data_IF_157400643295
#
_entry.id   IF_157400643295
#
_cell.length_a   1.000
_cell.length_b   1.000
_cell.length_c   1.000
_cell.angle_alpha   90.00
_cell.angle_beta   90.00
_cell.angle_gamma   90.00
#
_symmetry.space_group_name_H-M   'P 1'
#
loop_
_entity.id
_entity.type
_entity.pdbx_description
1 polymer ?
#
# COMPACT_ATOMS: atom_id res chain seq x y z
N UNK A 1 -42.89 24.93 11.02
CA UNK A 1 -41.74 23.70 11.10
C UNK A 1 -40.86 24.45 9.57
N UNK A 2 -39.51 24.35 9.95
CA UNK A 2 -38.62 24.58 9.05
C UNK A 2 -38.88 23.57 7.65
N UNK A 3 -39.55 23.33 6.50
CA UNK A 3 -39.42 22.62 5.13
C UNK A 3 -37.89 22.67 4.74
N UNK A 4 -37.06 22.05 5.26
CA UNK A 4 -35.51 21.63 4.73
C UNK A 4 -35.42 21.14 3.82
N UNK A 5 -34.91 20.82 2.36
CA UNK A 5 -34.65 19.87 1.57
C UNK A 5 -34.08 18.66 2.02
N UNK A 6 -34.32 17.31 1.82
CA UNK A 6 -33.80 16.19 2.40
C UNK A 6 -32.36 16.43 2.78
N UNK A 7 -32.19 16.92 1.46
CA UNK A 7 -30.69 16.98 1.03
C UNK A 7 -29.53 17.74 2.06
N UNK A 8 -30.07 19.07 2.69
CA UNK A 8 -29.66 19.60 3.08
C UNK A 8 -30.01 19.37 4.93
N UNK A 9 -30.83 18.40 5.03
CA UNK A 9 -30.82 17.93 6.34
C UNK A 9 -30.06 16.60 6.69
N UNK A 10 -29.78 16.20 5.49
CA UNK A 10 -28.79 14.76 5.52
C UNK A 10 -27.17 15.25 5.86
N UNK A 11 -27.12 16.52 4.83
CA UNK A 11 -25.70 17.22 5.45
C UNK A 11 -25.50 17.84 6.75
N UNK A 12 -26.57 18.30 7.02
CA UNK A 12 -26.33 19.24 8.01
C UNK A 12 -25.97 17.90 9.46
N UNK A 13 -26.84 16.75 9.10
CA UNK A 13 -26.75 15.49 10.08
C UNK A 13 -25.22 14.64 9.77
N UNK A 14 -24.72 14.99 9.27
CA UNK A 14 -23.62 14.07 8.55
C UNK A 14 -22.29 14.94 8.32
N UNK A 15 -22.54 16.38 8.77
CA UNK A 15 -21.15 17.33 8.67
C UNK A 15 -20.13 16.63 9.53
N UNK A 16 -20.50 16.17 10.81
CA UNK A 16 -19.75 15.57 11.86
C UNK A 16 -18.62 14.62 11.16
N UNK A 17 -19.68 13.45 10.97
CA UNK A 17 -18.86 12.47 9.95
C UNK A 17 -18.06 12.45 9.02
N UNK A 18 -18.13 13.75 8.46
CA UNK A 18 -17.54 13.81 6.60
C UNK A 18 -16.29 14.80 7.45
N UNK A 19 -16.33 15.18 8.24
CA UNK A 19 -15.23 16.20 9.15
C UNK A 19 -13.94 14.84 9.86
N UNK A 20 -14.73 14.22 10.48
CA UNK A 20 -14.32 12.55 11.24
C UNK A 20 -13.67 11.75 9.91
N UNK A 21 -14.08 11.54 8.86
CA UNK A 21 -13.37 10.97 8.09
C UNK A 21 -12.28 11.50 7.06
N UNK A 22 -12.60 13.06 6.82
CA UNK A 22 -11.63 14.15 6.54
C UNK A 22 -10.41 13.78 7.39
N UNK A 23 -10.50 13.85 8.87
CA UNK A 23 -9.29 13.90 8.89
C UNK A 23 -8.90 12.56 9.05
N UNK A 24 -9.51 11.51 9.19
CA UNK A 24 -8.77 9.90 9.37
C UNK A 24 -8.90 9.95 8.16
N UNK A 25 -8.76 10.32 7.11
CA UNK A 25 -8.20 9.95 5.92
C UNK A 25 -6.75 10.98 5.95
N UNK A 26 -6.70 12.29 6.12
CA UNK A 26 -5.26 12.87 6.53
C UNK A 26 -4.29 11.88 7.26
N UNK A 27 -4.57 11.67 8.31
CA UNK A 27 -3.88 11.25 9.48
C UNK A 27 -3.10 9.95 8.83
N UNK A 28 -3.96 9.07 8.22
CA UNK A 28 -4.14 7.66 7.70
C UNK A 28 -2.93 8.19 6.24
N UNK A 29 -3.05 8.77 5.44
CA UNK A 29 -2.24 9.48 4.62
C UNK A 29 -0.62 9.63 4.95
N UNK A 30 -0.53 10.71 6.20
CA UNK A 30 0.36 11.13 6.55
C UNK A 30 0.79 10.02 7.16
N UNK A 31 0.98 9.17 7.92
CA UNK A 31 1.23 8.05 8.23
C UNK A 31 1.49 7.06 7.33
N UNK A 32 1.30 6.81 6.20
CA UNK A 32 1.39 6.23 5.46
C UNK A 32 2.30 6.43 4.15
N UNK A 33 2.98 7.75 3.90
CA UNK A 33 3.38 8.67 3.62
C UNK A 33 4.61 8.25 4.03
N UNK A 34 4.97 7.98 5.57
CA UNK A 34 5.96 7.89 6.12
C UNK A 34 6.58 6.60 5.99
N UNK A 35 5.72 5.81 5.83
CA UNK A 35 5.88 4.05 5.91
C UNK A 35 6.72 4.07 4.51
N UNK A 36 5.65 4.62 3.35
CA UNK A 36 6.11 4.36 2.04
C UNK A 36 7.49 5.12 1.49
N UNK A 37 7.66 6.24 2.64
CA UNK A 37 8.92 7.29 2.39
C UNK A 37 10.61 6.31 2.71
N UNK A 38 9.83 5.52 3.65
CA UNK A 38 10.94 4.61 4.43
C UNK A 38 11.06 3.01 3.72
N UNK A 39 10.51 2.82 3.15
CA UNK A 39 10.03 1.82 2.24
C UNK A 39 10.85 1.96 0.88
N UNK A 40 10.71 3.39 0.09
CA UNK A 40 11.71 3.95 -0.74
C UNK A 40 13.21 3.64 -0.54
N UNK A 41 13.40 4.25 0.68
CA UNK A 41 15.05 4.68 1.32
C UNK A 41 15.60 3.22 1.26
N UNK A 42 14.91 2.28 1.91
CA UNK A 42 15.69 0.62 2.28
C UNK A 42 15.45 0.21 1.23
N UNK A 43 14.72 0.61 0.14
CA UNK A 43 15.06 -0.18 -1.09
C UNK A 43 15.95 0.24 -2.19
N UNK A 44 15.92 1.65 -2.02
CA UNK A 44 16.91 2.24 -3.37
C UNK A 44 18.37 1.71 -2.60
N UNK A 45 18.44 1.82 -1.42
CA UNK A 45 19.79 1.42 -0.93
C UNK A 45 20.07 0.03 -1.18
N UNK A 46 19.05 -0.50 -0.85
CA UNK A 46 19.24 -2.15 -1.46
C UNK A 46 19.67 -2.39 -3.10
N UNK A 47 19.18 -1.74 -3.68
CA UNK A 47 19.49 -1.40 -4.89
C UNK A 47 20.74 -1.70 -5.23
N UNK A 48 21.86 -0.72 -4.80
CA UNK A 48 22.85 -0.63 -5.09
C UNK A 48 24.00 -1.23 -4.04
N UNK A 49 23.66 -1.64 -2.74
CA UNK A 49 23.86 -2.46 -1.77
C UNK A 49 23.44 -4.00 -1.96
N UNK A 50 24.32 -4.71 -3.40
CA UNK A 50 23.61 -5.18 -3.71
C UNK A 50 24.05 -7.06 -2.87
N UNK A 51 23.35 -7.54 -2.55
CA UNK A 51 23.56 -8.89 -2.03
C UNK A 51 24.77 -9.99 -1.97
N UNK A 52 26.14 -10.09 -1.52
CA UNK A 52 26.95 -10.90 -2.44
C UNK A 52 28.06 -10.26 -3.17
N UNK A 53 27.59 -9.05 -3.02
CA UNK A 53 28.72 -7.72 -3.90
C UNK A 53 28.90 -8.04 -5.32
N UNK A 54 29.95 -7.32 -6.19
CA UNK A 54 30.39 -7.11 -7.30
C UNK A 54 31.19 -7.79 -7.51
N UNK A 55 31.17 -8.61 -8.52
CA UNK A 55 33.22 -9.24 -8.53
C UNK A 55 34.16 -7.74 -9.32
N UNK A 56 35.76 -7.79 -8.89
CA UNK A 56 36.24 -7.14 -8.62
C UNK A 56 37.01 -6.72 -10.13
N UNK A 57 36.38 -8.02 -11.35
CA UNK A 57 36.94 -7.24 -12.34
C UNK A 57 36.21 -6.94 -13.77
N UNK A 58 34.71 -7.37 -13.47
CA UNK A 58 33.52 -7.10 -14.16
C UNK A 58 32.89 -5.89 -13.53
N UNK A 59 32.65 -5.70 -12.74
CA UNK A 59 31.85 -5.01 -11.96
C UNK A 59 30.25 -5.41 -11.53
N UNK A 60 30.34 -6.87 -12.35
CA UNK A 60 28.36 -7.12 -12.47
C UNK A 60 28.67 -8.22 -10.75
N UNK A 61 27.36 -8.15 -10.99
CA UNK A 61 27.21 -8.77 -9.51
C UNK A 61 27.11 -10.23 -9.23
N UNK A 62 27.81 -10.72 -8.14
CA UNK A 62 28.40 -12.15 -8.12
C UNK A 62 26.81 -12.96 -8.28
N UNK A 63 26.07 -12.90 -8.11
CA UNK A 63 24.74 -13.75 -8.17
C UNK A 63 23.95 -13.47 -9.91
N UNK A 64 24.50 -12.60 -10.75
CA UNK A 64 23.36 -12.40 -11.45
C UNK A 64 22.73 -13.32 -11.94
N UNK A 65 23.45 -14.74 -12.31
CA UNK A 65 22.69 -15.83 -12.57
C UNK A 65 21.58 -16.71 -12.06
N UNK A 66 21.95 -16.35 -10.49
CA UNK A 66 20.60 -16.81 -10.03
C UNK A 66 19.67 -16.36 -10.03
N UNK A 67 18.40 -17.46 -10.08
CA UNK A 67 17.25 -17.12 -9.76
C UNK A 67 17.00 -16.41 -8.43
N UNK A 68 17.38 -16.41 -7.04
CA UNK A 68 17.10 -15.62 -6.29
C UNK A 68 17.82 -14.36 -6.44
N UNK A 69 18.76 -13.97 -6.84
CA UNK A 69 19.43 -12.77 -7.63
C UNK A 69 18.32 -11.78 -8.10
N UNK A 70 17.83 -12.50 -9.19
CA UNK A 70 16.76 -12.26 -10.30
C UNK A 70 15.69 -11.90 -9.39
N UNK A 71 14.72 -12.87 -8.44
CA UNK A 71 13.71 -12.19 -7.70
C UNK A 71 13.94 -11.26 -6.69
N UNK A 72 14.91 -10.86 -6.36
CA UNK A 72 15.60 -9.75 -5.54
C UNK A 72 16.13 -8.39 -6.39
N UNK A 73 16.67 -8.11 -6.96
CA UNK A 73 16.29 -7.21 -7.92
C UNK A 73 14.62 -6.67 -8.84
N UNK A 74 13.86 -7.75 -9.37
CA UNK A 74 12.73 -7.48 -9.32
C UNK A 74 11.64 -6.99 -8.36
N UNK A 75 11.69 -7.46 -7.41
CA UNK A 75 10.74 -7.44 -6.02
C UNK A 75 11.55 -6.27 -5.73
N UNK A 76 12.92 -5.83 -5.72
CA UNK A 76 13.21 -4.71 -4.80
C UNK A 76 12.57 -3.24 -5.84
N UNK A 77 12.84 -3.23 -7.52
CA UNK A 77 12.25 -2.54 -7.97
C UNK A 77 10.33 -2.36 -7.89
N UNK A 78 9.73 -3.43 -7.75
CA UNK A 78 8.69 -3.37 -7.09
C UNK A 78 8.09 -2.56 -6.43
N UNK A 79 8.66 -2.80 -5.07
CA UNK A 79 8.90 -2.26 -4.17
C UNK A 79 9.05 -0.61 -3.94
N UNK A 80 9.80 -0.59 -5.03
CA UNK A 80 10.28 1.29 -4.77
C UNK A 80 9.01 1.58 -5.76
N UNK A 81 9.21 1.31 -6.75
CA UNK A 81 7.75 1.96 -7.71
C UNK A 81 6.74 1.52 -6.80
N UNK A 82 5.92 0.89 -6.37
CA UNK A 82 4.89 0.93 -5.87
C UNK A 82 4.68 1.64 -4.79
N UNK A 83 5.62 1.89 -3.89
CA UNK A 83 6.12 2.78 -2.62
C UNK A 83 5.93 4.16 -3.12
N UNK A 84 6.76 4.74 -4.28
CA UNK A 84 6.41 5.79 -4.75
C UNK A 84 5.57 6.18 -5.40
N UNK A 85 4.41 5.03 -6.09
CA UNK A 85 3.10 5.62 -6.37
C UNK A 85 2.03 5.56 -5.25
N UNK A 86 2.55 5.05 -4.39
CA UNK A 86 1.84 5.15 -2.83
C UNK A 86 2.04 6.81 -2.30
N UNK A 87 3.00 6.85 -2.02
CA UNK A 87 3.35 8.02 -1.83
C UNK A 87 2.57 9.23 -2.32
N UNK A 88 2.98 9.38 -3.70
CA UNK A 88 2.03 10.59 -4.28
C UNK A 88 0.86 10.27 -4.69
N UNK A 89 0.11 9.62 -4.36
CA UNK A 89 -1.56 9.15 -4.02
C UNK A 89 -1.32 9.66 -2.79
N UNK A 90 -0.45 9.40 -1.31
CA UNK A 90 -1.00 10.06 -0.13
C UNK A 90 -0.77 11.69 0.16
N UNK A 91 0.52 11.94 -0.94
CA UNK A 91 0.48 13.21 -0.91
C UNK A 91 -0.79 14.22 -1.57
N UNK A 92 -1.19 13.55 -2.91
CA UNK A 92 -2.35 13.96 -3.17
C UNK A 92 -3.50 14.09 -2.35
N UNK A 93 -3.79 13.70 -1.38
CA UNK A 93 -4.65 13.36 -0.65
C UNK A 93 -4.50 14.11 0.82
N UNK A 94 -3.14 14.76 0.78
CA UNK A 94 -2.85 16.14 1.69
C UNK A 94 -2.98 17.58 0.64
N UNK A 95 -2.62 17.39 -0.23
CA UNK A 95 -2.73 18.89 -1.06
C UNK A 95 -3.82 19.33 -1.66
N UNK A 96 -4.41 18.28 -1.80
CA UNK A 96 -6.01 17.99 -2.27
C UNK A 96 -6.76 19.47 -1.41
N UNK A 97 -7.56 20.08 -1.98
CA UNK A 97 -8.81 21.20 -1.55
C UNK A 97 -9.86 20.60 -1.45
N UNK A 98 -10.41 20.13 -0.32
CA UNK A 98 -12.00 19.15 0.20
C UNK A 98 -12.67 20.15 -0.19
N UNK A 99 -13.29 20.47 -1.62
CA UNK A 99 -14.20 20.46 -2.33
C UNK A 99 -15.18 19.52 -1.61
N UNK A 100 -16.67 19.78 -1.69
CA UNK A 100 -17.58 18.97 -1.22
C UNK A 100 -17.79 17.71 -2.60
N UNK A 101 -17.64 18.41 -3.31
CA UNK A 101 -18.03 17.21 -4.86
C UNK A 101 -16.47 16.30 -4.97
N UNK A 102 -15.26 16.72 -4.94
CA UNK A 102 -14.05 15.72 -5.06
C UNK A 102 -13.98 15.04 -4.25
N UNK A 103 -14.90 15.09 -3.05
CA UNK A 103 -14.84 14.44 -1.57
C UNK A 103 -15.59 13.31 -1.64
N UNK A 104 -16.16 13.08 -2.58
CA UNK A 104 -17.44 11.88 -2.65
C UNK A 104 -16.48 10.79 -3.26
N UNK A 105 -15.56 11.01 -4.46
CA UNK A 105 -15.04 10.15 -5.29
C UNK A 105 -13.75 10.06 -4.98
N UNK A 106 -12.90 11.01 -5.50
CA UNK A 106 -11.65 11.36 -6.25
C UNK A 106 -10.58 10.84 -4.96
N UNK A 107 -11.14 11.29 -3.70
CA UNK A 107 -10.44 11.18 -1.99
C UNK A 107 -10.37 9.75 -2.10
N UNK A 108 -11.83 9.16 -2.09
CA UNK A 108 -11.59 7.51 -1.52
C UNK A 108 -10.87 6.40 -2.32
N UNK A 109 -11.07 6.85 -3.92
CA UNK A 109 -10.10 6.31 -4.96
C UNK A 109 -8.65 6.30 -4.90
N UNK A 110 -8.33 7.09 -4.50
CA UNK A 110 -6.77 8.21 -4.14
C UNK A 110 -6.13 7.07 -2.97
N UNK A 111 -7.05 7.02 -1.91
CA UNK A 111 -7.02 6.19 -0.73
C UNK A 111 -7.11 4.74 -1.36
N UNK A 112 -7.77 3.90 -1.91
CA UNK A 112 -7.62 2.49 -2.19
C UNK A 112 -6.33 2.50 -2.92
N UNK A 113 -6.12 3.76 -3.90
CA UNK A 113 -4.76 2.67 -4.78
C UNK A 113 -3.73 3.07 -4.00
N UNK A 114 -3.35 4.34 -3.47
CA UNK A 114 -2.63 4.67 -2.49
C UNK A 114 -2.25 3.15 -1.55
N UNK A 115 -3.26 2.70 -0.57
CA UNK A 115 -3.26 1.74 0.40
C UNK A 115 -2.57 0.51 -0.42
N UNK A 116 -3.17 0.53 -1.89
CA UNK A 116 -3.56 -1.17 -2.48
C UNK A 116 -1.60 -1.15 -3.20
N UNK A 117 -1.03 -0.21 -3.23
CA UNK A 117 -0.11 0.04 -3.94
C UNK A 117 1.55 0.09 -3.07
N UNK A 118 0.97 0.25 -1.71
CA UNK A 118 1.66 0.36 -0.46
C UNK A 118 1.60 -0.96 0.01
N UNK A 119 0.62 -1.54 0.08
CA UNK A 119 0.48 -2.93 0.40
C UNK A 119 1.37 -3.91 -0.20
N UNK A 120 1.32 -4.22 -1.87
CA UNK A 120 2.06 -4.02 -2.89
C UNK A 120 3.64 -4.48 -2.88
N UNK A 121 4.07 -2.96 -2.51
CA UNK A 121 5.23 -2.13 -1.78
C UNK A 121 5.13 -3.24 -0.94
N UNK A 122 4.80 -3.17 0.37
CA UNK A 122 5.42 -4.15 1.71
C UNK A 122 5.83 -5.57 1.22
N UNK A 123 4.57 -6.28 0.48
CA UNK A 123 4.69 -7.39 0.13
C UNK A 123 6.03 -7.87 -0.49
N UNK A 124 6.67 -6.90 -1.49
CA UNK A 124 7.63 -7.24 -2.31
C UNK A 124 8.64 -7.04 -1.97
N UNK A 125 9.26 -5.87 -0.46
CA UNK A 125 10.03 -5.53 0.04
C UNK A 125 10.39 -7.03 1.11
N UNK A 126 9.33 -7.72 1.38
CA UNK A 126 9.59 -8.86 1.94
C UNK A 126 10.08 -9.80 1.37
N UNK A 127 10.06 -10.03 -0.48
CA UNK A 127 10.31 -11.18 -1.00
C UNK A 127 12.20 -10.58 -0.99
N UNK A 128 12.23 -9.52 -1.39
CA UNK A 128 13.01 -8.96 -1.51
C UNK A 128 14.41 -9.36 -0.25
N UNK A 129 13.92 -9.12 0.36
CA UNK A 129 14.69 -9.45 1.86
C UNK A 129 14.63 -10.48 1.98
N UNK A 130 13.76 -11.77 1.67
CA UNK A 130 14.03 -12.73 1.97
C UNK A 130 15.16 -13.26 0.98
N UNK A 131 14.98 -13.09 -0.39
CA UNK A 131 15.88 -13.62 -1.41
C UNK A 131 17.05 -13.14 -1.11
N UNK A 132 17.54 -11.72 -0.70
CA UNK A 132 18.92 -11.33 -0.30
C UNK A 132 19.39 -12.09 1.42
N UNK A 133 18.95 -13.01 2.18
CA UNK A 133 18.85 -13.67 3.27
C UNK A 133 19.31 -15.13 2.70
N UNK A 134 18.84 -15.67 1.47
CA UNK A 134 19.11 -16.39 0.94
C UNK A 134 20.05 -16.93 0.41
N UNK A 135 21.10 -15.67 -0.59
CA UNK A 135 21.53 -15.57 -1.21
C UNK A 135 23.25 -15.35 -0.13
N UNK A 136 22.70 -14.79 1.08
CA UNK A 136 23.26 -14.92 1.98
C UNK A 136 23.94 -15.64 2.86
N UNK A 137 23.08 -16.77 3.20
CA UNK A 137 23.32 -17.83 3.71
C UNK A 137 23.72 -18.62 2.77
N UNK A 138 24.28 -19.30 1.89
CA UNK A 138 24.25 -20.37 0.56
C UNK A 138 24.96 -21.69 1.79
N UNK A 139 25.32 -21.38 2.57
CA UNK A 139 26.26 -22.64 3.42
C UNK A 139 25.59 -22.55 4.81
N UNK A 140 24.49 -22.68 5.37
CA UNK A 140 24.10 -22.73 6.98
C UNK A 140 22.55 -22.76 6.36
N UNK A 141 21.94 -24.05 6.42
CA UNK A 141 20.91 -24.27 6.45
C UNK A 141 19.85 -24.57 8.04
N UNK A 142 20.62 -24.79 9.09
CA UNK A 142 19.96 -24.32 10.18
C UNK A 142 19.11 -23.00 10.93
N UNK A 143 19.91 -21.91 10.08
CA UNK A 143 19.75 -20.50 10.16
C UNK A 143 18.63 -20.04 9.36
N UNK A 144 18.01 -20.81 8.10
CA UNK A 144 16.98 -20.67 7.64
C UNK A 144 15.92 -20.96 7.98
N UNK A 145 15.53 -21.87 8.52
CA UNK A 145 13.70 -22.66 9.01
C UNK A 145 13.60 -21.46 9.94
N UNK A 146 14.19 -20.83 11.01
CA UNK A 146 13.52 -19.70 12.00
C UNK A 146 13.09 -17.99 11.25
N UNK A 147 14.27 -18.26 10.29
CA UNK A 147 14.44 -16.57 9.36
C UNK A 147 13.10 -16.22 8.38
N UNK A 148 12.86 -18.03 8.04
CA UNK A 148 11.27 -17.68 7.09
C UNK A 148 10.34 -17.60 8.32
N UNK A 149 10.16 -18.26 9.14
CA UNK A 149 9.21 -18.12 10.27
C UNK A 149 8.89 -16.50 10.81
N UNK A 150 10.06 -16.19 11.08
CA UNK A 150 10.37 -14.45 11.31
C UNK A 150 9.81 -13.74 10.19
N UNK A 151 10.09 -13.79 8.96
CA UNK A 151 9.94 -13.56 7.93
C UNK A 151 8.02 -13.31 7.48
N UNK A 152 7.50 -14.62 7.77
CA UNK A 152 6.42 -15.02 7.46
C UNK A 152 5.27 -13.69 8.55
N UNK A 153 5.76 -13.90 10.13
CA UNK A 153 4.73 -12.73 10.63
C UNK A 153 3.99 -11.57 10.16
N UNK A 154 4.74 -11.29 10.06
CA UNK A 154 5.06 -9.73 9.16
C UNK A 154 3.96 -9.84 8.13
N UNK A 155 4.09 -10.90 6.92
CA UNK A 155 3.14 -10.53 5.90
C UNK A 155 2.16 -11.43 6.41
N UNK A 156 1.47 -12.46 7.19
CA UNK A 156 0.42 -12.57 7.59
C UNK A 156 0.12 -11.78 8.62
N UNK A 157 0.39 -11.02 8.95
CA UNK A 157 -0.20 -9.45 9.93
C UNK A 157 -0.44 -8.40 8.91
N UNK A 158 0.41 -8.34 7.85
CA UNK A 158 -0.28 -7.56 7.15
C UNK A 158 -1.31 -7.50 6.43
N UNK A 159 -1.88 -8.93 6.10
CA UNK A 159 -2.59 -9.47 5.40
C UNK A 159 -4.02 -9.37 5.90
N UNK A 160 -3.92 -9.74 7.64
CA UNK A 160 -5.08 -10.08 8.10
C UNK A 160 -5.59 -8.56 8.25
N UNK A 161 -4.56 -7.83 8.52
CA UNK A 161 -4.85 -5.98 8.98
C UNK A 161 -5.47 -5.44 7.67
N UNK A 162 -4.79 -5.55 6.44
CA UNK A 162 -4.83 -4.34 5.72
C UNK A 162 -6.19 -4.95 4.57
N UNK A 163 -6.48 -6.79 4.22
CA UNK A 163 -7.35 -6.78 3.67
C UNK A 163 -8.81 -6.51 3.71
N UNK A 164 -9.39 -6.44 5.33
CA UNK A 164 -10.81 -6.18 5.28
C UNK A 164 -10.81 -4.57 5.43
N UNK A 165 -9.97 -3.67 5.46
CA UNK A 165 -10.16 -2.48 5.37
C UNK A 165 -10.39 -2.24 3.64
N UNK A 166 -9.61 -2.45 2.92
CA UNK A 166 -8.76 -2.32 1.53
C UNK A 166 -11.02 -2.77 0.76
N UNK A 167 -11.12 -4.02 1.24
CA UNK A 167 -12.48 -4.49 0.83
C UNK A 167 -13.84 -4.03 1.42
N UNK A 168 -13.54 -3.32 2.84
CA UNK A 168 -14.72 -2.32 3.19
C UNK A 168 -14.66 -0.83 2.21
N UNK A 169 -13.65 -0.20 2.19
CA UNK A 169 -13.08 0.92 1.56
C UNK A 169 -13.91 0.67 -0.14
N UNK A 170 -13.47 -0.47 -0.71
CA UNK A 170 -13.99 -0.92 -2.23
C UNK A 170 -15.41 -0.88 -2.09
N UNK A 171 -15.89 -1.74 -1.28
CA UNK A 171 -17.40 -2.43 -1.09
C UNK A 171 -18.33 -1.07 -0.75
N UNK A 172 -17.94 -0.17 -0.16
CA UNK A 172 -18.50 1.22 0.96
C UNK A 172 -18.63 2.38 -0.48
N UNK A 173 -17.73 2.32 -1.17
CA UNK A 173 -17.29 3.42 -2.57
C UNK A 173 -17.63 3.10 -3.58
N UNK A 174 -17.90 1.67 -3.85
CA UNK A 174 -18.53 0.92 -5.16
C UNK A 174 -19.43 0.16 -5.42
N UNK A 175 -19.60 -0.21 -3.92
CA UNK A 175 -20.92 -1.34 -3.48
C UNK A 175 -22.48 -0.41 -3.83
N UNK A 176 -22.63 0.47 -3.56
CA UNK A 176 -23.94 1.11 -3.08
C UNK A 176 -24.17 1.18 -4.69
N UNK A 177 -23.93 1.48 -5.87
CA UNK A 177 -24.32 1.25 -7.04
C UNK A 177 -25.15 0.36 -7.81
N UNK A 178 -24.34 -1.36 -7.30
CA UNK A 178 -25.63 -2.37 -6.88
C UNK A 178 -26.74 -2.44 -6.25
N UNK A 179 -26.92 -2.17 -5.60
CA UNK A 179 -28.19 -1.94 -4.84
C UNK A 179 -29.36 -1.08 -5.48
N UNK A 180 -28.91 -0.14 -5.97
CA UNK A 180 -29.89 0.83 -6.14
C UNK A 180 -30.06 0.94 -7.57
N UNK A 181 -29.91 -0.03 -8.21
CA UNK A 181 -30.12 -0.75 -9.33
C UNK A 181 -31.24 -1.88 -9.59
N UNK A 182 -31.50 -2.54 -8.11
CA UNK A 182 -32.84 -3.66 -7.84
C UNK A 182 -33.87 -2.49 -7.64
N UNK A 183 -34.04 -1.65 -7.53
CA UNK A 183 -35.01 -0.66 -6.43
C UNK A 183 -35.77 -0.22 -8.01
N UNK A 184 -35.00 0.68 -9.20
CA UNK A 184 -36.38 0.64 -10.13
C UNK A 184 -36.76 -0.36 -11.60
N UNK A 185 -36.56 -1.95 -10.86
CA UNK A 185 -37.16 -2.87 -11.74
C UNK A 185 -38.54 -3.07 -11.50
N UNK A 186 -39.54 -2.47 -10.30
CA UNK A 186 -41.06 -2.70 -10.25
C UNK A 186 -41.26 -1.10 -9.67
N UNK A 187 -41.61 -0.54 -10.92
CA UNK A 187 -42.36 0.30 -10.93
C UNK A 187 -43.05 0.31 -12.27
#
# INVERSE_FOLDING_TARGET
MENKIPREMFTKNHNQLAKEGERWMKETASSCTVVGALIITIMFAAAFTIPGGNNGQTGFPIFLHKKLFMAFIVSDAVSLFSSTTSVLMFLGILTSRYAEDDFLKSLPTKMIIGLSTLFISIATMMVAFSSALFIMIHEQSWIVIPMIFVASVPVTLFIWMQFPLLVEMYISTYGRGIFDRNVKSRA
#
